data_IF_679597695422
#
_entry.id   IF_679597695422
#
_cell.length_a   1.000
_cell.length_b   1.000
_cell.length_c   1.000
_cell.angle_alpha   90.00
_cell.angle_beta   90.00
_cell.angle_gamma   90.00
#
_symmetry.space_group_name_H-M   'P 1'
#
loop_
_entity.id
_entity.type
_entity.pdbx_description
1 polymer ?
#
# COMPACT_ATOMS: atom_id res chain seq x y z
N UNK A 1 28.86 -20.72 -9.29
CA UNK A 1 27.36 -20.77 -9.04
C UNK A 1 26.62 -19.95 -8.11
N UNK A 2 26.21 -18.97 -7.70
CA UNK A 2 25.72 -18.65 -6.63
C UNK A 2 24.35 -18.19 -7.13
N UNK A 3 24.04 -19.71 -5.89
CA UNK A 3 22.51 -19.96 -5.70
C UNK A 3 21.65 -19.06 -4.90
N UNK A 4 21.89 -17.44 -5.29
CA UNK A 4 20.66 -16.74 -4.54
C UNK A 4 19.71 -17.07 -4.93
N UNK A 5 18.46 -17.47 -4.29
CA UNK A 5 17.05 -17.50 -4.54
C UNK A 5 17.03 -16.09 -5.09
N UNK A 6 15.98 -15.69 -6.27
CA UNK A 6 16.04 -14.35 -6.85
C UNK A 6 14.86 -13.57 -5.49
N UNK A 7 15.07 -12.39 -5.09
CA UNK A 7 14.46 -11.62 -4.50
C UNK A 7 12.74 -11.94 -4.71
N UNK A 8 11.72 -12.59 -3.53
CA UNK A 8 10.46 -12.25 -3.60
C UNK A 8 9.78 -11.67 -4.41
N UNK A 9 9.04 -11.79 -5.53
CA UNK A 9 8.25 -10.71 -6.45
C UNK A 9 9.12 -10.29 -7.60
N UNK A 10 10.23 -11.35 -8.27
CA UNK A 10 11.14 -11.34 -9.20
C UNK A 10 10.28 -11.59 -10.26
N UNK A 11 9.69 -12.53 -10.49
CA UNK A 11 8.48 -13.02 -11.26
C UNK A 11 7.51 -12.53 -11.56
N UNK A 12 6.71 -12.83 -12.72
CA UNK A 12 4.86 -12.06 -12.29
C UNK A 12 3.91 -13.25 -11.74
N UNK A 13 4.03 -14.07 -11.41
CA UNK A 13 3.42 -14.51 -10.94
C UNK A 13 3.19 -15.21 -9.26
N UNK A 14 4.44 -14.25 -8.48
CA UNK A 14 4.07 -13.82 -7.41
C UNK A 14 4.09 -12.70 -7.01
N UNK A 15 4.41 -11.79 -7.95
CA UNK A 15 4.41 -10.35 -7.98
C UNK A 15 2.25 -10.10 -7.90
N UNK A 16 1.29 -11.25 -9.07
CA UNK A 16 0.38 -11.84 -8.63
C UNK A 16 -0.57 -11.63 -7.34
N UNK A 17 0.27 -13.19 -7.08
CA UNK A 17 -0.27 -13.60 -6.02
C UNK A 17 -0.15 -12.13 -4.49
N UNK A 18 0.97 -11.35 -4.70
CA UNK A 18 0.70 -10.23 -3.47
C UNK A 18 -0.20 -9.47 -3.81
N UNK A 19 -0.58 -8.88 -5.04
CA UNK A 19 -1.07 -7.86 -5.85
C UNK A 19 -2.93 -8.71 -5.40
N UNK A 20 -3.00 -9.59 -5.33
CA UNK A 20 -4.46 -10.00 -4.85
C UNK A 20 -4.42 -9.99 -3.20
N UNK A 21 -3.45 -10.49 -2.78
CA UNK A 21 -3.29 -10.63 -1.04
C UNK A 21 -3.61 -8.85 -0.59
N UNK A 22 -3.20 -7.91 -1.50
CA UNK A 22 -3.67 -6.62 -1.08
C UNK A 22 -4.66 -6.11 -1.59
N UNK A 23 -5.54 -7.05 -2.68
CA UNK A 23 -6.46 -6.17 -3.05
C UNK A 23 -7.63 -7.06 -2.28
N UNK A 24 -7.41 -8.46 -1.70
CA UNK A 24 -8.28 -8.83 -1.50
C UNK A 24 -8.50 -8.10 0.65
N UNK A 25 -7.61 -7.84 1.01
CA UNK A 25 -7.08 -7.17 2.44
C UNK A 25 -8.11 -5.77 2.45
N UNK A 26 -7.50 -5.26 0.97
CA UNK A 26 -8.56 -3.52 0.97
C UNK A 26 -9.68 -3.62 1.05
N UNK A 27 -10.57 -4.91 0.36
CA UNK A 27 -11.76 -4.80 -0.15
C UNK A 27 -12.30 -5.66 1.45
N UNK A 28 -11.78 -5.96 2.18
CA UNK A 28 -12.48 -6.57 3.34
C UNK A 28 -12.58 -5.45 4.34
N UNK A 29 -11.40 -4.92 4.76
CA UNK A 29 -11.19 -3.89 5.32
C UNK A 29 -12.42 -2.34 5.26
N UNK A 30 -12.44 -1.91 4.13
CA UNK A 30 -13.12 -1.33 3.47
C UNK A 30 -14.87 -1.70 3.70
N UNK A 31 -15.11 -2.91 3.61
CA UNK A 31 -16.57 -3.74 3.83
C UNK A 31 -16.92 -5.00 4.94
N UNK A 32 -16.09 -5.17 5.50
CA UNK A 32 -16.47 -6.47 6.93
C UNK A 32 -16.01 -5.98 8.12
N UNK A 33 -14.77 -5.04 8.22
CA UNK A 33 -14.02 -5.10 9.54
C UNK A 33 -14.80 -3.70 10.26
N UNK A 34 -15.05 -2.99 9.37
CA UNK A 34 -15.32 -1.93 9.62
C UNK A 34 -14.59 -1.15 10.89
N UNK A 35 -13.31 -0.69 10.93
CA UNK A 35 -12.48 -0.18 12.26
C UNK A 35 -12.61 1.03 12.12
N UNK A 36 -13.65 2.09 11.85
CA UNK A 36 -13.49 3.13 11.91
C UNK A 36 -14.36 3.87 10.92
N UNK A 37 -14.15 5.06 10.61
CA UNK A 37 -14.63 5.58 9.42
C UNK A 37 -13.03 5.99 8.43
N UNK A 38 -13.05 5.89 7.17
CA UNK A 38 -11.82 5.70 6.12
C UNK A 38 -10.81 4.95 6.52
N UNK A 39 -10.61 4.21 7.96
CA UNK A 39 -9.72 3.05 7.91
C UNK A 39 -9.21 2.17 7.70
N UNK A 40 -8.90 2.39 6.46
CA UNK A 40 -8.74 1.20 5.14
C UNK A 40 -7.39 0.51 4.73
N UNK A 41 -7.43 -0.55 3.81
CA UNK A 41 -6.08 -0.68 3.76
C UNK A 41 -5.40 0.02 2.27
N UNK A 42 -6.61 0.61 1.53
CA UNK A 42 -6.39 0.63 0.27
C UNK A 42 -5.17 1.58 -0.09
N UNK A 43 -4.41 2.69 0.91
CA UNK A 43 -3.47 2.98 0.48
C UNK A 43 -2.59 2.60 1.14
N UNK A 44 -1.98 1.53 2.24
CA UNK A 44 -1.06 0.49 2.25
C UNK A 44 -0.77 0.02 0.98
N UNK A 45 -1.50 -0.84 0.39
CA UNK A 45 -2.06 -1.54 -0.89
C UNK A 45 -1.27 -0.53 -2.62
N UNK A 46 -1.81 0.45 -2.11
CA UNK A 46 -0.92 1.34 -3.38
C UNK A 46 0.44 1.92 -3.29
N UNK A 47 0.82 2.51 -2.19
CA UNK A 47 1.96 2.50 -1.85
C UNK A 47 2.99 1.48 -1.85
N UNK A 48 2.43 0.57 -1.05
CA UNK A 48 3.30 -1.29 -1.10
C UNK A 48 3.37 -1.68 -2.76
N UNK A 49 2.33 -1.81 -3.14
CA UNK A 49 2.53 -2.50 -4.99
C UNK A 49 3.13 -1.46 -5.45
N UNK A 50 3.14 -0.10 -5.61
CA UNK A 50 4.47 0.77 -6.10
C UNK A 50 5.28 0.59 -5.58
N UNK A 51 6.01 0.65 -4.32
CA UNK A 51 7.23 0.20 -4.11
C UNK A 51 7.92 -1.07 -4.46
N UNK A 52 7.01 -2.32 -4.21
CA UNK A 52 7.20 -2.99 -4.51
C UNK A 52 7.33 -4.21 -6.15
N UNK A 53 5.75 -3.72 -6.60
CA UNK A 53 5.52 -5.19 -7.73
C UNK A 53 5.27 -4.32 -9.33
N UNK A 54 5.96 -2.45 -8.88
CA UNK A 54 6.11 -2.29 -10.17
C UNK A 54 4.89 -0.98 -10.46
N UNK A 55 4.97 -0.71 -11.73
CA UNK A 55 4.00 0.45 -12.04
C UNK A 55 2.57 0.02 -11.93
N UNK A 56 2.49 -1.05 -13.07
CA UNK A 56 1.27 -1.81 -13.26
C UNK A 56 0.75 -1.90 -12.39
N UNK A 57 1.34 -2.52 -11.24
CA UNK A 57 0.26 -2.91 -10.09
C UNK A 57 0.24 -2.01 -8.87
N UNK A 58 0.93 -0.61 -8.77
CA UNK A 58 0.94 0.45 -8.43
C UNK A 58 -0.80 1.20 -8.64
N UNK A 59 -1.06 1.05 -9.69
CA UNK A 59 -2.05 1.32 -10.60
C UNK A 59 -3.42 0.14 -10.39
N UNK A 60 -3.33 -0.96 -10.59
CA UNK A 60 -4.18 -1.84 -10.59
C UNK A 60 -4.59 -1.97 -9.20
N UNK A 61 -3.57 -2.70 -8.08
CA UNK A 61 -4.32 -2.58 -7.13
C UNK A 61 -5.19 -1.89 -6.72
N UNK A 62 -5.04 -0.59 -6.07
CA UNK A 62 -5.88 0.69 -5.59
C UNK A 62 -7.06 0.40 -6.25
N UNK A 63 -7.25 0.39 -8.04
CA UNK A 63 -8.36 0.79 -8.69
C UNK A 63 -9.35 -0.54 -8.53
N UNK A 64 -8.96 -1.72 -8.39
CA UNK A 64 -9.52 -2.49 -8.76
C UNK A 64 -9.85 -2.69 -7.24
N UNK A 65 -9.72 -2.56 -6.15
CA UNK A 65 -9.97 -2.65 -4.66
C UNK A 65 -10.84 -1.82 -4.27
N UNK A 66 -11.00 -0.59 -5.15
CA UNK A 66 -11.75 0.40 -5.50
C UNK A 66 -13.24 0.15 -5.90
N UNK A 67 -13.16 -0.71 -6.98
CA UNK A 67 -14.14 -0.94 -7.86
C UNK A 67 -14.99 -1.85 -7.55
N UNK A 68 -14.19 -2.95 -7.09
CA UNK A 68 -14.88 -3.93 -6.48
C UNK A 68 -15.67 -3.79 -5.01
N UNK A 69 -15.22 -2.52 -4.15
CA UNK A 69 -15.82 -2.59 -2.82
C UNK A 69 -17.12 -1.47 -3.14
N UNK A 70 -16.76 -0.65 -4.38
CA UNK A 70 -17.87 0.16 -4.77
C UNK A 70 -19.21 -0.13 -5.26
N UNK A 71 -18.76 -1.35 -5.76
CA UNK A 71 -20.20 -2.55 -6.24
C UNK A 71 -20.68 -2.84 -5.01
N UNK A 72 -19.80 -3.22 -3.89
CA UNK A 72 -20.84 -4.02 -2.85
C UNK A 72 -21.44 -2.80 -1.96
N UNK A 73 -20.92 -1.72 -1.89
CA UNK A 73 -21.34 -0.50 -0.65
C UNK A 73 -22.08 0.25 -1.31
N UNK A 74 -21.77 0.25 -2.87
CA UNK A 74 -22.65 1.75 -3.81
C UNK A 74 -21.54 2.65 -3.41
N UNK A 75 -22.03 3.61 -4.23
CA UNK A 75 -21.15 4.74 -4.64
C UNK A 75 -21.80 5.97 -5.46
N UNK A 76 -21.05 7.17 -5.23
CA UNK A 76 -22.15 8.43 -5.86
C UNK A 76 -20.61 8.77 -6.83
N UNK A 77 -20.92 10.12 -7.54
CA UNK A 77 -20.05 10.82 -8.66
C UNK A 77 -18.36 11.50 -7.71
N UNK A 78 -18.72 11.23 -6.45
CA UNK A 78 -17.88 11.10 -5.56
C UNK A 78 -16.19 10.11 -6.05
N UNK A 79 -16.38 9.33 -6.67
CA UNK A 79 -15.71 8.04 -7.42
C UNK A 79 -14.54 9.22 -8.07
N UNK A 80 -14.83 9.86 -8.69
CA UNK A 80 -14.08 10.43 -9.37
C UNK A 80 -12.68 11.00 -9.02
N UNK A 81 -13.48 11.82 -7.70
CA UNK A 81 -12.23 11.57 -6.70
C UNK A 81 -11.52 11.16 -5.97
N UNK A 82 -12.44 9.52 -5.42
CA UNK A 82 -11.43 8.81 -4.95
C UNK A 82 -10.49 7.95 -5.16
N UNK A 83 -10.95 7.78 -6.50
CA UNK A 83 -10.13 6.98 -7.47
C UNK A 83 -9.22 7.42 -8.13
N UNK A 84 -9.14 8.86 -8.78
CA UNK A 84 -8.13 9.96 -8.71
C UNK A 84 -6.98 9.53 -7.75
N UNK A 85 -7.83 9.74 -6.29
CA UNK A 85 -6.36 10.19 -5.75
C UNK A 85 -5.67 8.99 -5.08
N UNK A 86 -6.19 7.87 -5.15
CA UNK A 86 -5.14 6.35 -5.30
C UNK A 86 -4.38 6.14 -6.24
N UNK A 87 -4.99 6.61 -7.75
CA UNK A 87 -4.17 6.54 -9.21
C UNK A 87 -2.93 7.71 -8.43
N UNK A 88 -3.13 8.63 -8.27
CA UNK A 88 -1.62 9.74 -7.81
C UNK A 88 -0.76 8.66 -6.55
N UNK A 89 -1.38 8.49 -5.40
CA UNK A 89 -0.70 8.14 -4.27
C UNK A 89 -0.25 6.41 -5.12
N UNK A 90 -0.42 5.50 -5.76
CA UNK A 90 -0.30 4.43 -6.41
C UNK A 90 1.55 5.24 -6.80
N UNK A 91 0.81 5.78 -7.82
CA UNK A 91 1.91 6.43 -8.72
C UNK A 91 3.11 7.25 -7.88
N UNK A 92 2.76 8.10 -7.11
CA UNK A 92 3.95 8.70 -6.20
C UNK A 92 4.20 7.43 -5.29
N UNK A 93 3.92 6.34 -4.65
CA UNK A 93 5.03 5.45 -4.32
C UNK A 93 5.45 4.39 -5.40
N UNK A 94 5.05 4.38 -6.23
CA UNK A 94 5.98 3.80 -7.22
C UNK A 94 7.45 5.05 -7.59
N UNK A 95 6.82 6.00 -8.33
CA UNK A 95 8.07 7.17 -8.12
C UNK A 95 9.11 7.42 -6.51
N UNK A 96 8.56 7.17 -5.46
CA UNK A 96 9.46 7.38 -4.89
C UNK A 96 10.37 6.08 -4.45
N UNK A 97 9.38 5.05 -4.31
CA UNK A 97 10.48 3.58 -3.53
C UNK A 97 11.09 3.12 -4.62
N UNK A 98 10.48 2.89 -5.92
CA UNK A 98 11.14 1.99 -7.29
C UNK A 98 12.59 1.60 -7.10
N UNK A 99 13.13 3.05 -6.94
CA UNK A 99 14.80 2.82 -6.64
C UNK A 99 15.52 2.75 -5.17
N UNK A 100 14.65 2.69 -4.29
CA UNK A 100 14.73 2.35 -2.65
C UNK A 100 14.52 1.66 -2.49
N UNK A 101 15.43 -0.04 -3.18
CA UNK A 101 15.53 -1.25 -2.57
C UNK A 101 16.61 -1.08 -1.43
N UNK A 102 16.21 -0.86 -0.37
CA UNK A 102 16.68 -1.81 1.03
C UNK A 102 17.75 -0.99 1.26
N UNK A 103 17.38 0.12 1.41
CA UNK A 103 17.72 1.39 2.21
C UNK A 103 17.88 1.95 3.74
N UNK A 104 18.42 1.92 4.39
CA UNK A 104 18.28 2.71 5.59
C UNK A 104 17.21 3.79 5.56
N UNK A 105 16.02 3.48 6.65
CA UNK A 105 14.99 4.82 6.34
C UNK A 105 14.05 4.46 5.46
N UNK A 106 13.34 3.09 4.90
CA UNK A 106 12.38 2.71 4.65
C UNK A 106 11.14 2.74 5.26
N UNK A 107 11.31 2.65 6.79
CA UNK A 107 10.07 2.90 7.92
C UNK A 107 9.62 4.37 8.16
N UNK A 108 11.11 5.10 7.88
CA UNK A 108 10.58 6.85 8.04
C UNK A 108 9.98 7.02 6.69
N UNK A 109 10.86 7.06 5.49
CA UNK A 109 9.56 7.04 4.72
C UNK A 109 8.52 6.48 4.08
N UNK A 110 8.05 5.05 4.58
CA UNK A 110 6.26 5.22 4.73
C UNK A 110 5.53 5.53 5.85
N UNK A 111 6.37 5.99 6.94
CA UNK A 111 5.71 6.87 7.67
C UNK A 111 5.24 8.69 7.18
N UNK A 112 6.03 8.48 6.22
CA UNK A 112 5.97 9.92 5.59
C UNK A 112 5.38 10.13 4.87
N UNK A 113 4.93 8.80 3.83
CA UNK A 113 4.00 8.76 3.02
C UNK A 113 3.04 8.53 3.62
N UNK A 114 2.70 8.08 4.58
CA UNK A 114 1.43 7.92 5.12
C UNK A 114 0.89 9.08 5.71
N UNK A 115 1.60 9.72 6.13
CA UNK A 115 0.84 11.31 6.00
C UNK A 115 0.45 11.97 4.99
N UNK A 116 1.62 12.61 4.37
CA UNK A 116 1.34 12.94 3.17
C UNK A 116 0.30 12.26 2.01
N UNK A 117 -0.01 10.85 2.09
CA UNK A 117 -1.22 10.36 1.20
C UNK A 117 -2.43 10.75 2.36
N UNK A 118 -2.45 10.73 3.33
CA UNK A 118 -4.10 11.23 4.13
C UNK A 118 -4.13 12.73 3.90
N UNK A 119 -3.09 13.54 3.86
CA UNK A 119 -3.84 14.85 3.68
C UNK A 119 -3.84 15.14 2.20
N UNK A 120 -3.04 14.35 1.47
CA UNK A 120 -3.02 14.43 -0.11
C UNK A 120 -4.82 14.16 -0.15
N UNK A 121 -5.15 12.81 0.07
CA UNK A 121 -6.57 12.34 -0.03
C UNK A 121 -7.49 13.05 0.37
N UNK A 122 -7.05 14.01 2.01
CA UNK A 122 -8.41 14.42 2.36
C UNK A 122 -8.85 15.87 1.90
N UNK A 123 -7.38 16.46 1.23
CA UNK A 123 -8.09 17.61 0.55
C UNK A 123 -8.23 17.27 -0.73
N UNK A 124 -8.03 16.60 -1.63
CA UNK A 124 -8.63 16.41 -2.99
C UNK A 124 -9.63 15.76 -2.75
N UNK A 125 -10.65 14.80 -1.55
CA UNK A 125 -11.45 14.31 -1.72
C UNK A 125 -12.41 15.15 -1.49
N UNK A 126 -12.50 16.27 -0.29
CA UNK A 126 -13.03 17.04 0.06
C UNK A 126 -13.12 18.11 -0.83
N UNK A 127 -12.30 18.48 -1.27
CA UNK A 127 -12.52 19.19 -2.39
C UNK A 127 -13.58 18.81 -3.40
N UNK A 128 -13.27 17.54 -3.88
CA UNK A 128 -14.67 16.70 -4.49
C UNK A 128 -16.05 17.00 -3.93
N UNK A 129 -16.15 16.53 -2.85
CA UNK A 129 -17.27 16.94 -2.11
C UNK A 129 -18.02 18.32 -2.19
N UNK A 130 -17.18 19.38 -2.15
CA UNK A 130 -17.53 20.72 -2.49
C UNK A 130 -17.74 21.01 -3.92
N UNK A 131 -17.14 20.38 -4.65
CA UNK A 131 -17.14 20.93 -6.44
C UNK A 131 -18.30 19.97 -6.89
N UNK A 132 -18.52 18.59 -6.31
CA UNK A 132 -19.92 18.21 -6.71
C UNK A 132 -20.96 19.05 -5.95
N UNK A 133 -21.07 18.40 -4.53
CA UNK A 133 -21.83 18.73 -4.14
C UNK A 133 -23.54 18.86 -4.46
N UNK A 134 -23.91 17.59 -5.01
CA UNK A 134 -25.02 17.07 -5.71
C UNK A 134 -26.48 17.37 -4.83
N UNK A 135 -26.41 17.40 -3.32
CA UNK A 135 -26.66 17.20 -2.19
C UNK A 135 -27.35 19.01 -1.73
N UNK A 136 -26.64 20.24 -2.32
CA UNK A 136 -26.84 21.49 -2.06
C UNK A 136 -26.17 21.64 -0.44
N UNK A 137 -25.04 20.62 0.34
CA UNK A 137 -24.71 21.15 1.53
C UNK A 137 -23.70 21.92 1.64
N UNK A 138 -22.58 22.61 0.61
CA UNK A 138 -21.84 23.86 0.76
C UNK A 138 -22.19 24.80 -0.97
N UNK A 139 -22.12 25.95 0.00
CA UNK A 139 -21.97 27.14 -0.75
C UNK A 139 -20.70 27.15 -1.72
N UNK A 140 -21.12 27.01 -2.85
CA UNK A 140 -20.14 27.31 -4.11
C UNK A 140 -19.21 28.35 -4.19
N UNK A 141 -18.82 28.68 -3.18
CA UNK A 141 -17.97 29.77 -2.50
C UNK A 141 -16.75 28.93 -1.80
N UNK A 142 -15.59 29.83 -1.33
CA UNK A 142 -14.67 29.75 -1.00
C UNK A 142 -14.96 29.39 0.56
N UNK A 143 -15.96 30.07 0.90
CA UNK A 143 -16.58 30.04 2.33
C UNK A 143 -16.65 28.21 2.35
N UNK A 144 -17.61 28.13 1.23
CA UNK A 144 -17.96 26.32 1.08
C UNK A 144 -17.09 25.58 1.24
N UNK A 145 -16.26 25.77 0.69
CA UNK A 145 -15.20 24.97 0.59
C UNK A 145 -14.02 24.82 1.83
N UNK A 146 -14.00 25.80 2.32
CA UNK A 146 -13.43 25.80 3.67
C UNK A 146 -13.94 25.14 4.86
N UNK A 147 -15.52 24.97 4.81
CA UNK A 147 -16.47 24.13 5.57
C UNK A 147 -16.77 22.63 5.19
N UNK A 148 -16.63 22.46 4.23
CA UNK A 148 -16.08 20.71 3.61
C UNK A 148 -14.82 20.71 4.22
N UNK A 149 -13.66 21.31 4.47
CA UNK A 149 -12.77 20.80 5.01
C UNK A 149 -13.16 21.06 6.64
N UNK A 150 -13.53 21.98 6.52
CA UNK A 150 -13.36 21.69 8.36
C UNK A 150 -14.58 20.35 8.85
N UNK A 151 -15.36 20.77 8.32
CA UNK A 151 -16.39 19.13 8.91
C UNK A 151 -15.81 18.22 8.00
N UNK A 152 -14.70 18.01 7.44
CA UNK A 152 -14.08 16.75 6.89
C UNK A 152 -13.15 16.16 7.93
N UNK A 153 -12.65 17.22 9.33
CA UNK A 153 -11.57 16.96 9.86
C UNK A 153 -11.32 15.55 10.51
N UNK A 154 -12.73 15.03 11.17
CA UNK A 154 -12.62 13.67 11.52
C UNK A 154 -12.31 12.16 11.20
N UNK A 155 -12.70 12.57 9.77
CA UNK A 155 -12.67 11.73 8.56
C UNK A 155 -10.87 11.34 8.30
N UNK A 156 -10.10 12.97 8.33
CA UNK A 156 -8.63 12.67 8.56
C UNK A 156 -8.04 12.46 9.62
N UNK A 157 -8.78 12.53 10.61
CA UNK A 157 -8.25 11.91 11.71
C UNK A 157 -8.35 10.30 11.44
N UNK A 158 -9.17 9.91 11.79
CA UNK A 158 -9.13 8.40 11.26
C UNK A 158 -8.56 7.91 10.17
N UNK A 159 -8.73 8.50 8.96
CA UNK A 159 -7.87 8.58 7.92
C UNK A 159 -6.07 7.89 8.30
N UNK A 160 -5.71 9.26 8.66
CA UNK A 160 -4.15 9.65 9.44
C UNK A 160 -3.65 8.28 10.51
N UNK A 161 -5.00 8.16 11.15
CA UNK A 161 -4.11 6.83 12.75
C UNK A 161 -4.01 5.82 11.79
N UNK A 162 -5.76 5.20 10.91
CA UNK A 162 -5.38 3.85 9.96
C UNK A 162 -4.07 3.93 9.59
N UNK A 163 -3.68 4.99 8.18
CA UNK A 163 -2.37 4.84 7.49
C UNK A 163 -1.14 4.88 7.96
N UNK A 164 -1.14 5.77 9.24
CA UNK A 164 -0.22 5.67 10.40
C UNK A 164 0.43 4.34 10.59
N UNK A 165 -0.40 3.53 10.76
CA UNK A 165 -0.47 2.02 11.18
C UNK A 165 0.01 0.70 10.22
N UNK A 166 -0.94 1.30 9.25
CA UNK A 166 -1.09 0.17 8.32
C UNK A 166 0.02 0.03 7.23
N UNK A 167 0.12 1.63 6.56
CA UNK A 167 1.55 1.68 5.78
C UNK A 167 3.27 0.98 6.54
N UNK A 168 3.24 1.64 7.37
CA UNK A 168 4.33 0.59 7.50
C UNK A 168 4.76 -0.46 7.95
N UNK A 169 3.42 -1.11 8.68
CA UNK A 169 3.15 -2.47 8.69
C UNK A 169 3.10 -3.36 7.58
N UNK A 170 2.61 -3.27 6.69
CA UNK A 170 2.72 -3.40 5.19
C UNK A 170 3.66 -3.30 4.60
N UNK A 171 4.40 -2.20 4.68
CA UNK A 171 5.89 -2.19 4.31
C UNK A 171 7.00 -3.21 4.83
N UNK A 172 6.87 -3.33 6.14
CA UNK A 172 7.65 -4.29 7.25
C UNK A 172 7.70 -5.83 6.89
N UNK A 173 6.41 -5.78 6.38
CA UNK A 173 5.73 -7.27 5.95
C UNK A 173 6.30 -7.29 4.34
N UNK A 174 6.52 -6.42 3.68
CA UNK A 174 6.84 -6.72 2.53
C UNK A 174 8.08 -6.88 2.06
N UNK A 175 9.10 -6.30 3.17
CA UNK A 175 10.43 -5.80 3.38
C UNK A 175 10.78 -7.11 3.70
N UNK A 176 10.39 -7.46 4.57
CA UNK A 176 10.80 -8.98 5.27
C UNK A 176 10.28 -10.50 4.30
N UNK A 177 9.62 -10.01 3.46
CA UNK A 177 8.83 -11.42 2.08
C UNK A 177 10.38 -11.12 1.26
N UNK A 178 11.06 -10.19 1.21
CA UNK A 178 11.96 -9.62 -0.26
C UNK A 178 13.48 -9.87 0.66
N UNK A 179 13.66 -9.94 1.71
CA UNK A 179 15.00 -10.95 2.51
C UNK A 179 15.28 -11.54 1.86
N UNK A 180 16.68 -12.08 0.86
CA UNK A 180 17.02 -13.06 0.72
C UNK A 180 17.13 -14.21 1.59
N UNK A 181 16.46 -15.56 1.71
CA UNK A 181 16.75 -16.50 2.84
C UNK A 181 18.22 -17.13 2.42
N UNK A 182 19.11 -17.25 3.10
CA UNK A 182 20.46 -17.38 3.46
C UNK A 182 20.19 -18.43 3.55
N UNK A 183 20.77 -19.49 2.59
CA UNK A 183 20.34 -21.16 2.39
C UNK A 183 21.46 -21.29 3.81
N UNK A 184 20.98 -22.01 4.98
CA UNK A 184 21.17 -22.86 5.87
C UNK A 184 22.75 -23.32 5.42
N UNK A 185 24.11 -23.11 5.41
CA UNK A 185 24.73 -23.56 4.81
C UNK A 185 25.13 -24.63 5.33
N UNK A 186 24.63 -25.76 4.24
CA UNK A 186 24.73 -26.92 4.57
C UNK A 186 25.54 -27.55 5.38
N UNK A 187 25.79 -28.49 6.60
CA UNK A 187 26.70 -28.61 8.02
C UNK A 187 27.02 -29.85 6.99
N UNK A 188 26.71 -30.64 6.11
CA UNK A 188 27.26 -31.35 5.27
C UNK A 188 28.30 -30.93 4.56
N UNK A 189 29.04 -30.13 4.37
CA UNK A 189 30.09 -30.12 3.68
C UNK A 189 31.52 -30.24 4.45
N UNK A 190 30.92 -29.87 6.10
CA UNK A 190 31.87 -30.15 6.85
C UNK A 190 32.05 -31.12 7.61
N UNK A 191 30.83 -32.37 7.66
CA UNK A 191 30.70 -33.67 7.57
C UNK A 191 32.04 -34.25 6.73
N UNK A 192 31.46 -34.01 5.33
CA UNK A 192 31.67 -34.85 3.93
C UNK A 192 33.46 -34.61 3.85
N UNK A 193 33.89 -33.46 4.62
CA UNK A 193 35.66 -33.16 4.54
C UNK A 193 36.24 -34.05 5.63
N UNK A 194 35.54 -34.44 7.10
CA UNK A 194 35.60 -35.34 8.08
C UNK A 194 35.37 -36.58 7.55
N UNK A 195 34.62 -37.05 6.91
CA UNK A 195 34.30 -38.38 6.47
C UNK A 195 35.44 -38.77 5.24
N UNK A 196 35.86 -37.58 4.85
CA UNK A 196 37.40 -38.23 3.61
C UNK A 196 38.57 -38.51 4.52
N UNK A 197 38.87 -37.65 5.16
CA UNK A 197 39.93 -38.16 6.08
C UNK A 197 39.56 -39.08 6.88
N UNK A 198 38.89 -39.99 7.27
CA UNK A 198 38.96 -41.33 7.74
C UNK A 198 38.70 -42.11 6.55
N UNK A 199 38.42 -41.91 5.13
CA UNK A 199 38.69 -43.05 4.48
C UNK A 199 40.17 -43.03 3.64
N UNK A 200 41.15 -42.23 4.20
CA UNK A 200 42.45 -42.15 3.33
C UNK A 200 43.44 -42.68 4.40
N UNK A 201 43.09 -43.28 5.75
CA UNK A 201 43.62 -43.68 6.86
C UNK A 201 43.24 -45.31 6.82
#
# INVERSE_FOLDING_TARGET
>A
MHTGKLPLFSDKGSKMSAALVLIATGILFRTIFHLGDNIEMITSGALVSGAYLGLFWAIAVPLTSMAVSDVILGNSLIFLFTWSAYLFIGFAGFLVFYKKKRKSGLLISSLVSAGTASVFFYLWTNFGVWYLDDQRMYAKTIGGLLDAYLLGLPFLKMNLIGNLVFVPLFFSIFSFLQMPVKAKKSISAKYLSVLKIFKES
#
